data_IF_155884179238
#
_entry.id   IF_155884179238
#
_cell.length_a   1.000
_cell.length_b   1.000
_cell.length_c   1.000
_cell.angle_alpha   90.00
_cell.angle_beta   90.00
_cell.angle_gamma   90.00
#
_symmetry.space_group_name_H-M   'P 1'
#
loop_
_entity.id
_entity.type
_entity.pdbx_description
1 polymer ?
#
# COMPACT_ATOMS: atom_id res chain seq x y z
N UNK A 1 10.27 14.98 -15.20
CA UNK A 1 9.61 15.10 -16.49
C UNK A 1 10.69 13.81 -17.23
N UNK A 2 11.56 13.04 -16.62
CA UNK A 2 11.70 12.03 -17.15
C UNK A 2 11.06 10.98 -16.94
N UNK A 3 9.90 10.72 -16.18
CA UNK A 3 8.97 9.83 -16.04
C UNK A 3 7.89 9.59 -17.07
N UNK A 4 7.32 10.74 -17.47
CA UNK A 4 6.36 11.30 -18.30
C UNK A 4 6.99 11.10 -19.89
N UNK A 5 8.13 10.88 -20.03
CA UNK A 5 8.95 10.63 -21.59
C UNK A 5 8.75 8.79 -21.53
N UNK A 6 9.47 8.20 -20.40
CA UNK A 6 9.53 6.95 -20.27
C UNK A 6 8.03 6.19 -20.49
N UNK A 7 7.02 6.86 -19.78
CA UNK A 7 5.47 6.11 -20.27
C UNK A 7 4.92 6.37 -21.65
N UNK A 8 5.41 7.85 -22.01
CA UNK A 8 5.27 8.31 -23.75
C UNK A 8 5.65 7.53 -24.85
N UNK A 9 7.27 6.80 -24.65
CA UNK A 9 7.90 5.83 -25.52
C UNK A 9 7.57 4.68 -25.35
N UNK A 10 7.58 4.20 -24.41
CA UNK A 10 6.72 2.83 -24.70
C UNK A 10 5.02 2.79 -24.96
N UNK A 11 4.26 3.78 -24.61
CA UNK A 11 2.92 3.73 -25.38
C UNK A 11 2.92 3.95 -26.97
N UNK A 12 3.96 4.73 -27.33
CA UNK A 12 4.27 5.12 -28.58
C UNK A 12 4.46 3.71 -29.06
N UNK A 13 5.76 2.96 -28.66
CA UNK A 13 5.80 1.97 -29.39
C UNK A 13 4.81 0.53 -29.06
N UNK A 14 4.01 0.56 -28.23
CA UNK A 14 2.85 -0.46 -28.31
C UNK A 14 1.65 -0.22 -29.29
N UNK A 15 1.37 1.41 -29.38
CA UNK A 15 0.03 1.80 -30.17
C UNK A 15 0.41 2.45 -31.31
N UNK A 16 1.70 2.81 -31.54
CA UNK A 16 2.18 3.50 -32.71
C UNK A 16 1.58 4.81 -32.56
N UNK A 17 0.89 5.34 -33.73
CA UNK A 17 0.37 6.88 -33.99
C UNK A 17 -0.87 7.01 -32.84
N UNK A 18 -1.56 5.88 -32.73
CA UNK A 18 -2.49 5.60 -31.40
C UNK A 18 -2.14 5.78 -30.29
N UNK A 19 -1.08 6.01 -29.56
CA UNK A 19 -0.64 6.79 -28.30
C UNK A 19 -1.70 7.91 -28.11
N UNK A 20 -1.29 8.29 -29.12
CA UNK A 20 -2.36 10.39 -28.37
C UNK A 20 -3.14 10.22 -27.82
N UNK A 21 -3.97 8.78 -28.26
CA UNK A 21 -5.96 8.85 -27.76
C UNK A 21 -5.42 7.86 -26.46
N UNK A 22 -4.85 7.85 -26.26
CA UNK A 22 -4.47 7.05 -25.04
C UNK A 22 -3.71 7.75 -23.77
N UNK A 23 -2.51 8.06 -24.44
CA UNK A 23 -1.92 9.07 -23.42
C UNK A 23 -2.01 10.42 -22.61
N UNK A 24 -2.23 10.31 -21.46
CA UNK A 24 -2.69 11.35 -20.69
C UNK A 24 -1.76 11.35 -19.16
N UNK A 25 -0.89 12.02 -19.87
CA UNK A 25 0.54 12.49 -18.92
C UNK A 25 -0.27 13.19 -17.89
N UNK A 26 -0.16 12.79 -16.53
CA UNK A 26 -0.34 13.06 -15.35
C UNK A 26 1.10 13.51 -14.18
N UNK A 27 1.32 14.78 -14.02
CA UNK A 27 2.40 15.08 -12.37
C UNK A 27 1.84 14.77 -11.88
N UNK A 28 3.38 14.03 -10.74
CA UNK A 28 2.74 13.79 -9.62
C UNK A 28 3.49 14.70 -8.38
N UNK A 29 2.88 15.35 -7.79
CA UNK A 29 3.12 16.44 -6.34
C UNK A 29 3.34 17.52 -6.83
N UNK A 30 3.76 18.55 -5.57
CA UNK A 30 3.78 19.93 -6.06
C UNK A 30 5.34 20.09 -5.30
N UNK A 31 6.58 20.11 -5.82
CA UNK A 31 7.77 20.48 -5.65
C UNK A 31 8.31 19.40 -4.78
N UNK A 32 9.86 19.11 -4.47
CA UNK A 32 10.41 18.49 -3.80
C UNK A 32 11.80 17.77 -5.02
N UNK A 33 12.57 17.17 -4.21
CA UNK A 33 13.89 16.26 -5.05
C UNK A 33 13.28 14.73 -5.45
N UNK A 34 12.07 14.43 -4.76
CA UNK A 34 11.71 13.32 -4.74
C UNK A 34 10.38 12.49 -5.80
N UNK A 35 11.30 11.67 -6.74
CA UNK A 35 9.66 11.04 -7.45
C UNK A 35 9.35 9.73 -7.17
N UNK A 36 7.94 9.64 -7.49
CA UNK A 36 7.48 8.55 -7.52
C UNK A 36 7.96 7.16 -8.00
N UNK A 37 8.15 5.55 -7.20
CA UNK A 37 9.07 4.80 -7.72
C UNK A 37 8.09 4.13 -9.09
N UNK A 38 8.85 4.12 -10.06
CA UNK A 38 8.91 3.57 -11.29
C UNK A 38 10.15 3.30 -12.08
N UNK A 39 9.60 2.55 -13.38
CA UNK A 39 10.81 2.33 -13.66
C UNK A 39 11.54 3.41 -14.50
N UNK A 40 12.87 3.40 -14.93
CA UNK A 40 13.62 4.00 -15.49
C UNK A 40 14.17 4.19 -17.04
N UNK A 41 13.25 3.18 -17.41
CA UNK A 41 13.27 2.74 -19.39
C UNK A 41 12.26 2.28 -19.51
N UNK A 42 11.53 2.69 -20.80
CA UNK A 42 10.57 1.93 -21.55
C UNK A 42 10.65 0.46 -21.82
N UNK A 43 10.69 -0.24 -21.08
CA UNK A 43 11.31 -1.70 -20.87
C UNK A 43 10.23 -2.95 -19.86
N UNK A 44 9.00 -3.43 -20.47
CA UNK A 44 8.63 -4.56 -19.72
C UNK A 44 9.16 -5.24 -19.39
N UNK A 45 8.39 -6.15 -18.59
CA UNK A 45 9.18 -7.30 -17.41
C UNK A 45 8.91 -8.52 -19.27
N UNK A 46 8.53 -8.82 -20.26
CA UNK A 46 8.61 -9.90 -21.22
C UNK A 46 10.30 -8.72 -22.06
N UNK A 47 10.27 -7.75 -21.85
CA UNK A 47 11.46 -7.06 -22.95
C UNK A 47 12.40 -7.08 -21.97
N UNK A 48 12.58 -7.42 -20.76
CA UNK A 48 13.81 -7.24 -19.74
C UNK A 48 14.21 -8.20 -19.43
N UNK A 49 13.14 -9.43 -19.76
CA UNK A 49 13.47 -11.01 -20.02
C UNK A 49 14.56 -11.35 -21.07
N UNK A 50 13.77 -10.84 -22.16
CA UNK A 50 14.70 -10.78 -23.34
C UNK A 50 16.26 -11.01 -23.50
N UNK A 51 16.04 -9.18 -23.01
CA UNK A 51 17.49 -8.58 -23.17
C UNK A 51 18.74 -8.87 -21.72
N UNK A 52 18.04 -9.79 -21.10
CA UNK A 52 18.64 -10.45 -19.96
C UNK A 52 19.72 -11.52 -20.61
N UNK A 53 18.56 -12.50 -21.68
CA UNK A 53 18.70 -13.78 -22.33
C UNK A 53 19.30 -13.45 -22.96
N UNK A 54 19.60 -12.37 -24.23
CA UNK A 54 20.64 -11.94 -24.81
C UNK A 54 21.86 -11.00 -24.59
N UNK A 55 21.93 -11.35 -23.18
CA UNK A 55 23.26 -10.48 -22.66
C UNK A 55 23.19 -8.94 -22.72
N UNK A 56 22.50 -8.15 -23.18
CA UNK A 56 22.15 -7.23 -23.37
C UNK A 56 22.34 -6.39 -21.97
N UNK A 57 21.69 -6.65 -21.26
CA UNK A 57 20.97 -5.99 -19.79
C UNK A 57 22.08 -7.37 -19.12
N UNK A 58 22.84 -6.74 -18.32
CA UNK A 58 23.48 -7.98 -16.99
C UNK A 58 23.40 -7.29 -15.87
N UNK A 59 22.87 -8.27 -15.11
CA UNK A 59 22.04 -7.65 -13.96
C UNK A 59 23.24 -8.06 -13.13
N UNK A 60 23.66 -7.11 -11.70
CA UNK A 60 24.58 -7.37 -10.57
C UNK A 60 24.27 -8.82 -10.20
N UNK A 61 23.24 -9.48 -9.61
CA UNK A 61 22.42 -10.71 -9.78
C UNK A 61 21.62 -11.04 -10.13
N UNK A 62 21.48 -12.53 -10.18
CA UNK A 62 20.28 -12.81 -10.71
C UNK A 62 19.05 -12.31 -10.56
N UNK A 63 18.43 -12.05 -11.29
CA UNK A 63 16.88 -11.81 -10.98
C UNK A 63 15.46 -12.84 -11.00
N UNK A 64 15.11 -12.95 -9.77
CA UNK A 64 14.69 -14.21 -9.13
C UNK A 64 12.63 -13.87 -9.44
N UNK A 65 11.99 -14.77 -9.73
CA UNK A 65 10.69 -14.54 -9.84
C UNK A 65 9.91 -13.37 -9.49
N UNK A 66 10.31 -13.11 -7.74
CA UNK A 66 10.06 -12.33 -7.30
C UNK A 66 10.45 -10.80 -7.91
N UNK A 67 11.74 -10.24 -7.70
CA UNK A 67 12.14 -9.66 -8.58
C UNK A 67 11.31 -8.67 -9.89
N UNK A 68 11.10 -9.87 -11.25
CA UNK A 68 10.54 -9.30 -12.14
C UNK A 68 8.66 -9.43 -11.99
N UNK A 69 7.90 -10.25 -10.67
CA UNK A 69 6.83 -9.94 -10.27
C UNK A 69 6.69 -8.30 -9.89
N UNK A 70 7.49 -7.85 -8.91
CA UNK A 70 7.53 -6.94 -8.01
C UNK A 70 7.64 -5.63 -9.36
N UNK A 71 8.81 -5.73 -10.46
CA UNK A 71 9.11 -5.04 -11.50
C UNK A 71 7.78 -4.81 -12.21
N UNK A 72 7.06 -5.93 -12.74
CA UNK A 72 6.06 -5.76 -13.71
C UNK A 72 4.64 -5.12 -13.31
N UNK A 73 4.79 -5.21 -11.34
CA UNK A 73 3.73 -4.36 -10.70
C UNK A 73 4.10 -2.99 -10.84
N UNK A 74 4.88 -2.88 -10.75
CA UNK A 74 5.78 -1.09 -10.51
C UNK A 74 5.73 -0.61 -12.30
N UNK A 75 5.91 -1.43 -12.86
CA UNK A 75 5.94 -1.07 -14.61
C UNK A 75 4.37 -0.52 -14.71
N UNK A 76 3.61 -1.83 -14.79
CA UNK A 76 2.43 -1.88 -15.30
C UNK A 76 1.12 -0.57 -14.22
N UNK A 77 1.03 -0.46 -13.23
CA UNK A 77 0.91 0.89 -12.34
C UNK A 77 1.54 2.13 -12.84
N UNK A 78 2.64 1.78 -13.21
CA UNK A 78 3.65 3.52 -13.49
C UNK A 78 2.74 3.76 -15.25
N UNK A 79 2.71 2.93 -15.85
CA UNK A 79 1.99 3.11 -17.57
C UNK A 79 0.43 3.37 -17.39
N UNK A 80 -0.28 2.57 -16.38
CA UNK A 80 -1.47 2.65 -16.51
C UNK A 80 -1.83 3.97 -15.90
N UNK A 81 -0.90 5.37 -14.49
CA UNK A 81 -1.23 6.16 -14.45
C UNK A 81 -0.73 7.62 -15.57
N UNK A 82 -0.52 7.05 -16.61
CA UNK A 82 0.05 7.84 -17.35
C UNK A 82 -1.23 7.83 -18.76
N UNK A 83 -2.34 6.60 -18.70
CA UNK A 83 -3.11 6.34 -19.52
C UNK A 83 -4.78 7.22 -19.11
N UNK A 84 -5.32 7.53 -19.70
CA UNK A 84 -6.61 7.99 -20.01
C UNK A 84 -7.65 6.71 -18.89
N UNK A 85 -8.62 7.60 -18.36
CA UNK A 85 -9.18 6.60 -17.79
C UNK A 85 -10.05 5.56 -18.43
N UNK A 86 -10.28 4.26 -17.81
CA UNK A 86 -10.94 3.26 -18.05
C UNK A 86 -12.64 3.43 -18.01
N UNK A 87 -13.68 2.89 -18.52
CA UNK A 87 -15.08 2.82 -18.39
C UNK A 87 -15.49 1.79 -18.37
N UNK A 88 -16.43 1.08 -17.45
CA UNK A 88 -17.04 0.11 -16.84
C UNK A 88 -18.83 0.00 -16.76
N UNK A 89 -19.11 -0.86 -17.34
CA UNK A 89 -20.56 -0.75 -17.03
C UNK A 89 -20.51 -1.40 -15.58
N UNK A 90 -21.59 -0.59 -14.89
CA UNK A 90 -21.70 -1.26 -13.64
C UNK A 90 -23.66 -1.51 -13.59
N UNK A 91 -23.74 -1.98 -12.83
CA UNK A 91 -25.43 -2.84 -12.25
C UNK A 91 -25.57 -2.81 -11.09
N UNK A 92 -26.29 -1.81 -10.64
CA UNK A 92 -27.00 -2.21 -9.38
C UNK A 92 -28.33 -3.07 -9.54
N UNK A 93 -28.01 -4.06 -8.47
CA UNK A 93 -29.11 -5.30 -8.70
C UNK A 93 -29.50 -5.30 -6.96
N UNK A 94 -30.64 -5.42 -6.97
CA UNK A 94 -31.45 -6.07 -5.35
C UNK A 94 -31.90 -7.12 -5.19
N UNK A 95 -31.57 -8.09 -4.74
CA UNK A 95 -31.40 -9.26 -4.10
C UNK A 95 -32.37 -9.52 -2.64
N UNK A 96 -33.32 -9.55 -3.53
CA UNK A 96 -34.02 -10.63 -2.17
C UNK A 96 -34.27 -12.20 -1.73
N UNK A 97 -34.12 -12.22 -0.59
CA UNK A 97 -34.36 -13.81 0.02
C UNK A 97 -34.46 -13.68 1.38
N UNK A 98 -36.11 -14.43 0.97
CA UNK A 98 -37.10 -14.43 2.69
C UNK A 98 -36.92 -13.66 2.95
N UNK A 99 -38.01 -12.54 2.19
CA UNK A 99 -37.97 -11.15 3.30
C UNK A 99 -36.39 -10.50 3.11
N UNK A 100 -35.56 -10.61 3.38
CA UNK A 100 -34.32 -9.66 3.10
C UNK A 100 -34.49 -9.51 2.30
N UNK A 101 -33.78 -8.19 2.06
CA UNK A 101 -33.28 -7.13 0.77
C UNK A 101 -31.90 -6.57 0.45
N UNK A 102 -30.94 -6.32 -0.56
CA UNK A 102 -29.70 -6.63 -0.43
C UNK A 102 -29.45 -5.77 -1.49
N UNK A 103 -29.03 -4.88 -1.50
CA UNK A 103 -28.18 -4.22 -3.24
C UNK A 103 -27.12 -3.97 -2.65
N UNK A 104 -26.76 -4.66 -4.01
CA UNK A 104 -25.08 -4.85 -4.70
C UNK A 104 -24.66 -4.33 -5.96
N UNK A 105 -23.57 -3.62 -6.20
CA UNK A 105 -23.09 -3.42 -7.48
C UNK A 105 -22.06 -4.56 -7.81
N UNK A 106 -22.69 -4.62 -8.89
CA UNK A 106 -21.68 -5.06 -10.33
C UNK A 106 -20.99 -5.07 -11.21
N UNK A 107 -19.86 -4.98 -11.03
CA UNK A 107 -19.11 -4.59 -12.24
C UNK A 107 -18.97 -5.73 -13.69
N UNK A 108 -19.92 -5.61 -14.37
CA UNK A 108 -20.34 -6.91 -15.42
C UNK A 108 -19.27 -6.29 -16.51
N UNK A 109 -18.98 -5.08 -17.05
CA UNK A 109 -18.17 -5.05 -18.27
C UNK A 109 -17.18 -4.06 -18.55
N UNK A 110 -16.24 -4.38 -19.03
CA UNK A 110 -15.26 -3.00 -19.81
C UNK A 110 -15.39 -2.84 -21.03
N UNK A 111 -16.35 -1.42 -20.69
CA UNK A 111 -16.98 -0.74 -22.14
C UNK A 111 -15.74 -0.21 -22.64
N UNK A 112 -14.63 0.62 -22.04
CA UNK A 112 -13.30 1.76 -22.62
C UNK A 112 -12.13 1.24 -21.60
N UNK A 113 -11.40 0.06 -22.31
CA UNK A 113 -10.08 -0.43 -20.82
C UNK A 113 -9.17 0.50 -20.89
N UNK A 114 -8.87 1.80 -21.47
CA UNK A 114 -8.33 2.91 -20.61
C UNK A 114 -6.82 2.11 -20.24
N UNK A 115 -6.51 3.29 -18.79
CA UNK A 115 -5.34 2.48 -17.97
C UNK A 115 -6.12 0.70 -17.42
N UNK A 116 -6.80 0.56 -17.22
CA UNK A 116 -7.48 -0.66 -17.00
C UNK A 116 -6.62 -2.08 -18.11
N UNK A 117 -6.14 -1.75 -19.23
CA UNK A 117 -5.50 -2.48 -20.00
C UNK A 117 -4.01 -2.93 -19.35
N UNK A 118 -3.70 -2.19 -18.27
CA UNK A 118 -2.24 -2.46 -17.70
C UNK A 118 -2.57 -2.39 -16.41
N UNK A 119 -3.57 -2.14 -15.55
CA UNK A 119 -4.01 -2.18 -14.37
C UNK A 119 -5.45 -2.42 -14.02
N UNK A 120 -6.17 -3.50 -13.88
CA UNK A 120 -7.10 -3.66 -12.98
C UNK A 120 -7.28 -4.06 -11.74
N UNK A 121 -7.87 -2.82 -10.92
CA UNK A 121 -7.50 -3.00 -9.73
C UNK A 121 -8.84 -3.86 -9.24
N UNK A 122 -9.87 -4.40 -9.85
CA UNK A 122 -11.10 -5.35 -9.25
C UNK A 122 -11.33 -6.47 -10.29
N UNK A 123 -12.46 -7.14 -10.00
CA UNK A 123 -12.64 -7.88 -11.13
C UNK A 123 -14.66 -7.81 -11.64
N UNK A 124 -13.89 -8.47 -12.72
CA UNK A 124 -15.48 -7.97 -13.63
C UNK A 124 -16.62 -9.56 -13.02
N UNK A 125 -17.89 -8.91 -12.34
CA UNK A 125 -18.62 -9.95 -11.97
C UNK A 125 -19.19 -10.42 -13.52
N UNK A 126 -19.62 -11.91 -12.77
CA UNK A 126 -20.77 -12.27 -14.21
C UNK A 126 -21.85 -11.44 -14.23
N UNK A 127 -22.48 -10.86 -15.31
CA UNK A 127 -23.88 -10.63 -15.47
C UNK A 127 -24.66 -11.14 -15.29
N UNK A 128 -26.02 -10.41 -14.47
CA UNK A 128 -26.98 -11.37 -14.00
C UNK A 128 -28.25 -9.98 -14.64
N UNK A 129 -29.32 -11.20 -15.00
CA UNK A 129 -30.39 -10.78 -15.44
C UNK A 129 -31.94 -10.61 -14.35
N UNK A 130 -32.70 -9.59 -14.78
CA UNK A 130 -33.93 -9.78 -13.89
C UNK A 130 -34.66 -11.42 -13.72
N UNK A 131 -34.89 -11.60 -12.47
CA UNK A 131 -35.42 -13.44 -12.45
C UNK A 131 -35.60 -13.87 -11.28
N UNK A 132 -36.04 -15.10 -11.16
CA UNK A 132 -35.98 -15.94 -10.04
C UNK A 132 -34.48 -17.10 -10.23
N UNK A 133 -34.05 -16.84 -9.43
CA UNK A 133 -32.67 -17.72 -9.26
C UNK A 133 -33.08 -19.13 -8.35
N UNK A 134 -32.26 -20.18 -8.69
CA UNK A 134 -32.24 -21.41 -7.94
C UNK A 134 -31.14 -21.14 -6.99
N UNK A 135 -31.46 -21.29 -5.12
CA UNK A 135 -30.24 -20.56 -4.51
C UNK A 135 -29.54 -22.71 -4.50
N UNK A 136 -28.14 -22.19 -5.08
CA UNK A 136 -27.28 -23.51 -5.01
C UNK A 136 -27.05 -23.75 -4.00
N UNK A 137 -26.11 -23.13 -2.96
CA UNK A 137 -25.24 -22.98 -1.85
C UNK A 137 -25.87 -22.12 -0.57
N UNK A 138 -26.23 -22.33 0.22
CA UNK A 138 -26.45 -21.37 1.55
C UNK A 138 -24.71 -21.88 2.17
N UNK A 139 -24.21 -20.75 3.07
CA UNK A 139 -23.07 -21.03 3.79
C UNK A 139 -23.57 -19.62 5.19
N UNK A 140 -23.67 -20.44 6.61
CA UNK A 140 -23.81 -19.68 7.41
C UNK A 140 -22.53 -19.37 7.86
N UNK A 141 -21.76 -18.55 7.96
CA UNK A 141 -20.51 -17.95 8.31
C UNK A 141 -20.51 -16.82 9.84
N UNK A 142 -19.60 -17.62 10.91
CA UNK A 142 -19.74 -16.67 11.72
C UNK A 142 -18.13 -15.70 12.10
N UNK A 143 -18.04 -14.90 11.72
CA UNK A 143 -17.14 -14.22 11.79
C UNK A 143 -16.65 -13.25 12.63
N UNK A 144 -15.57 -12.33 13.00
CA UNK A 144 -15.15 -11.34 13.61
C UNK A 144 -15.75 -10.18 12.88
N UNK A 145 -16.25 -8.98 12.86
CA UNK A 145 -16.73 -8.05 12.54
C UNK A 145 -15.23 -7.25 12.19
N UNK A 146 -14.57 -7.47 12.92
CA UNK A 146 -12.78 -6.79 12.59
C UNK A 146 -12.25 -7.98 12.27
N UNK A 147 -11.57 -8.26 10.94
CA UNK A 147 -10.30 -9.15 10.81
C UNK A 147 -9.29 -8.74 11.02
N UNK A 148 -8.16 -9.23 11.51
CA UNK A 148 -6.89 -9.26 11.95
C UNK A 148 -6.58 -8.00 10.53
N UNK A 149 -5.32 -7.39 11.25
CA UNK A 149 -4.56 -6.55 9.70
C UNK A 149 -3.96 -7.36 9.22
N UNK A 150 -3.32 -6.95 7.87
CA UNK A 150 -2.43 -7.63 7.21
C UNK A 150 -1.45 -6.74 7.44
N UNK A 151 -0.04 -6.85 6.85
CA UNK A 151 1.09 -5.89 7.22
C UNK A 151 0.74 -4.85 6.11
N UNK A 152 0.06 -4.71 4.66
CA UNK A 152 -0.69 -3.69 4.11
C UNK A 152 -1.61 -2.96 4.96
N UNK A 153 -2.47 -3.32 5.71
CA UNK A 153 -3.58 -2.49 6.16
C UNK A 153 -2.68 -1.52 7.74
N UNK A 154 -1.79 -2.38 8.27
CA UNK A 154 -0.63 -1.94 9.32
C UNK A 154 0.08 -0.58 8.74
N UNK A 155 0.74 -0.63 7.24
CA UNK A 155 1.19 0.24 6.55
C UNK A 155 0.29 1.81 6.61
N UNK A 156 -0.79 1.05 5.68
CA UNK A 156 -1.73 2.05 5.78
C UNK A 156 -2.58 2.67 7.08
N UNK A 157 -2.40 1.99 8.45
CA UNK A 157 -3.11 2.92 9.08
C UNK A 157 -1.86 4.01 9.99
N UNK A 158 -0.49 3.27 9.74
CA UNK A 158 0.59 3.84 10.42
C UNK A 158 0.63 5.58 8.86
N UNK A 159 0.46 5.25 7.76
CA UNK A 159 0.75 6.45 7.06
C UNK A 159 -0.85 7.74 7.61
N UNK A 160 -1.67 6.94 7.46
CA UNK A 160 -2.68 7.67 8.00
C UNK A 160 -2.80 8.29 9.64
N UNK A 161 -2.49 7.96 10.43
CA UNK A 161 -2.13 8.47 11.43
C UNK A 161 -0.55 9.53 11.82
N UNK A 162 0.07 9.36 10.76
CA UNK A 162 1.27 10.05 10.42
C UNK A 162 2.16 9.39 11.71
N UNK A 163 2.66 8.26 11.15
CA UNK A 163 3.43 7.28 12.49
C UNK A 163 4.19 6.55 11.07
N UNK A 164 5.90 6.64 11.07
CA UNK A 164 6.87 6.04 10.36
C UNK A 164 7.03 7.71 9.38
N UNK A 165 7.67 7.16 8.26
CA UNK A 165 8.16 7.18 6.81
C UNK A 165 8.37 6.11 6.26
N UNK A 166 8.79 6.83 4.45
CA UNK A 166 8.70 5.67 3.60
C UNK A 166 9.68 4.36 3.92
N UNK A 167 10.86 5.02 4.70
CA UNK A 167 11.81 4.30 4.73
C UNK A 167 11.99 3.32 6.12
N UNK A 168 10.76 3.72 7.16
CA UNK A 168 10.84 2.93 8.80
C UNK A 168 8.99 2.09 8.42
N UNK A 169 8.39 2.34 7.97
CA UNK A 169 7.10 1.01 7.70
C UNK A 169 7.86 -0.34 7.46
N UNK A 170 8.13 -0.58 6.70
CA UNK A 170 8.84 -2.21 5.99
C UNK A 170 9.47 -2.69 8.04
N UNK A 171 10.14 -1.59 7.74
CA UNK A 171 11.87 -2.17 9.11
C UNK A 171 10.78 -2.19 10.40
N UNK A 172 9.78 -1.36 10.80
CA UNK A 172 8.73 -1.51 12.19
C UNK A 172 8.05 -2.55 11.86
N UNK A 173 7.41 -3.64 11.15
CA UNK A 173 6.88 -4.65 11.30
C UNK A 173 7.71 -5.17 10.83
N UNK A 174 8.63 -5.50 10.40
CA UNK A 174 10.18 -6.78 10.12
C UNK A 174 10.27 -6.48 12.07
N UNK A 175 10.86 -5.45 12.63
CA UNK A 175 11.55 -5.65 13.54
C UNK A 175 10.46 -5.94 14.92
N UNK A 176 8.75 -5.65 14.74
CA UNK A 176 8.06 -6.60 16.16
C UNK A 176 8.05 -7.72 15.49
N UNK A 177 7.89 -8.68 14.29
CA UNK A 177 7.90 -10.01 13.99
C UNK A 177 9.09 -10.43 14.16
N UNK A 178 10.67 -10.19 14.40
CA UNK A 178 11.52 -10.58 14.82
C UNK A 178 11.84 -10.54 16.39
N UNK A 179 11.16 -9.51 16.56
CA UNK A 179 11.09 -9.62 18.60
C UNK A 179 10.03 -10.46 18.92
N UNK A 180 9.38 -11.15 18.07
CA UNK A 180 8.01 -11.48 18.42
C UNK A 180 7.34 -10.76 19.24
N UNK A 181 7.08 -10.24 19.17
CA UNK A 181 5.91 -8.80 19.38
C UNK A 181 4.36 -9.61 18.79
N UNK A 182 4.75 -9.42 17.63
CA UNK A 182 3.19 -9.75 16.65
C UNK A 182 4.02 -11.34 15.63
N UNK A 183 3.24 -11.53 15.55
CA UNK A 183 3.43 -12.89 14.58
C UNK A 183 2.30 -13.05 13.25
N UNK A 184 2.72 -13.50 11.97
CA UNK A 184 1.88 -13.74 10.58
C UNK A 184 1.29 -15.32 11.07
N UNK A 185 -0.55 -15.64 11.05
CA UNK A 185 -1.62 -16.18 11.28
C UNK A 185 -1.86 -16.22 9.67
N UNK A 186 -2.41 -17.35 9.26
CA UNK A 186 -3.34 -17.48 8.06
C UNK A 186 -2.40 -17.58 7.01
N UNK A 187 -2.77 -18.35 6.07
CA UNK A 187 -2.18 -18.06 4.44
C UNK A 187 -2.16 -17.00 4.03
N UNK A 188 -3.19 -16.05 4.56
CA UNK A 188 -3.70 -14.00 3.75
C UNK A 188 -2.77 -13.77 4.72
N UNK A 189 -1.70 -14.06 5.44
CA UNK A 189 -0.94 -13.12 6.15
C UNK A 189 -1.25 -12.14 7.12
N UNK A 190 -2.08 -12.37 8.01
CA UNK A 190 -2.90 -11.76 9.33
C UNK A 190 -1.73 -11.91 10.07
N UNK A 191 -2.06 -10.56 11.08
CA UNK A 191 -1.23 -10.36 11.78
C UNK A 191 -1.82 -10.60 13.72
N UNK A 192 -0.97 -10.86 14.22
CA UNK A 192 -1.39 -11.24 15.82
C UNK A 192 -0.47 -10.84 16.84
N UNK A 193 -1.31 -10.65 17.63
CA UNK A 193 -0.23 -10.12 19.13
C UNK A 193 -0.12 -11.45 19.71
N UNK A 194 1.49 -11.66 20.30
CA UNK A 194 2.08 -12.48 20.21
C UNK A 194 1.47 -12.58 22.64
N UNK A 195 1.64 -13.11 23.00
CA UNK A 195 1.12 -13.14 24.74
C UNK A 195 2.69 -11.97 25.12
N UNK A 196 3.84 -12.05 24.55
CA UNK A 196 5.11 -11.12 24.75
C UNK A 196 4.64 -9.89 24.58
N UNK A 197 4.43 -9.79 23.09
CA UNK A 197 4.11 -8.14 22.57
C UNK A 197 2.73 -7.69 23.78
N UNK A 198 1.87 -8.31 24.01
CA UNK A 198 0.52 -7.71 24.81
C UNK A 198 0.95 -7.61 26.02
N UNK A 199 1.91 -8.26 26.49
CA UNK A 199 2.52 -7.76 27.79
C UNK A 199 3.49 -6.64 28.11
N UNK A 200 3.87 -6.72 26.87
CA UNK A 200 5.32 -5.29 26.72
C UNK A 200 4.20 -4.45 26.41
N UNK A 201 3.41 -4.35 25.80
CA UNK A 201 2.30 -3.35 25.24
C UNK A 201 1.87 -2.97 26.53
N UNK A 202 0.76 -3.62 27.66
CA UNK A 202 0.44 -3.36 29.18
C UNK A 202 1.17 -2.43 29.83
N UNK A 203 2.79 -3.49 30.01
CA UNK A 203 3.40 -2.45 30.60
C UNK A 203 3.71 -0.72 29.90
N UNK A 204 3.98 -1.06 28.50
CA UNK A 204 4.78 0.26 28.35
C UNK A 204 3.72 1.45 28.62
N UNK A 205 2.24 1.02 28.06
CA UNK A 205 1.19 2.09 28.53
C UNK A 205 0.63 2.45 29.50
N UNK A 206 0.98 1.09 30.82
CA UNK A 206 0.67 1.87 31.93
C UNK A 206 2.00 2.27 32.29
N UNK A 207 2.89 2.25 32.23
CA UNK A 207 3.73 3.29 32.77
C UNK A 207 4.63 4.62 32.40
N UNK A 208 4.33 4.23 30.94
CA UNK A 208 5.01 5.31 30.13
C UNK A 208 3.97 5.86 29.19
N UNK A 209 2.54 5.41 29.51
CA UNK A 209 1.34 6.15 28.05
C UNK A 209 2.27 7.29 27.71
N UNK A 210 2.53 8.74 28.50
CA UNK A 210 3.04 9.79 27.42
C UNK A 210 3.86 9.06 26.14
N UNK A 211 4.90 8.36 26.72
CA UNK A 211 6.08 8.60 26.16
C UNK A 211 6.27 7.61 24.52
N UNK A 212 4.67 6.36 24.96
CA UNK A 212 4.42 5.74 23.72
C UNK A 212 3.14 6.22 23.02
N UNK A 213 2.94 7.10 23.51
CA UNK A 213 1.04 7.75 22.49
C UNK A 213 1.34 7.89 21.11
N UNK A 214 0.74 7.47 20.30
CA UNK A 214 0.38 8.07 18.70
C UNK A 214 1.24 9.55 18.65
N UNK A 215 0.12 10.33 19.44
CA UNK A 215 0.34 11.65 19.32
C UNK A 215 2.09 12.10 19.25
N UNK A 216 2.28 11.48 20.65
CA UNK A 216 3.86 11.78 20.91
C UNK A 216 4.82 10.84 19.64
N UNK A 217 4.71 10.24 19.21
CA UNK A 217 5.36 9.96 17.70
C UNK A 217 5.38 10.43 16.94
N UNK A 218 3.76 11.05 16.73
CA UNK A 218 3.56 11.79 15.39
C UNK A 218 4.39 13.65 16.08
N UNK A 219 4.29 14.11 16.77
CA UNK A 219 5.30 14.98 17.25
C UNK A 219 6.39 15.39 17.26
N UNK A 220 6.86 14.24 17.20
CA UNK A 220 8.78 13.68 17.06
C UNK A 220 8.85 13.79 15.49
N UNK A 221 7.93 13.09 15.27
CA UNK A 221 8.16 12.74 13.42
C UNK A 221 7.88 14.65 12.64
N UNK A 222 7.11 15.37 13.12
CA UNK A 222 7.14 16.62 12.63
C UNK A 222 7.86 17.46 12.98
N UNK A 223 8.58 17.70 14.01
CA UNK A 223 9.90 17.88 14.02
C UNK A 223 11.12 17.72 14.09
N UNK A 224 11.11 16.30 13.45
CA UNK A 224 12.71 15.87 12.46
C UNK A 224 11.75 16.34 10.92
N UNK A 225 10.79 16.73 10.63
CA UNK A 225 10.90 17.20 8.96
C UNK A 225 11.03 19.11 9.22
N UNK A 226 10.41 19.52 10.35
CA UNK A 226 11.09 21.24 10.76
C UNK A 226 12.48 21.00 10.90
N UNK A 227 13.47 20.17 11.05
CA UNK A 227 14.94 19.81 11.23
C UNK A 227 15.35 19.70 9.74
N UNK A 228 14.75 19.02 8.93
CA UNK A 228 15.22 18.89 7.86
C UNK A 228 14.89 19.89 6.78
N UNK A 229 14.23 20.70 6.75
CA UNK A 229 13.43 21.93 6.29
C UNK A 229 14.28 23.47 6.95
N UNK A 230 14.84 23.27 7.85
CA UNK A 230 16.02 24.26 8.97
C UNK A 230 15.03 25.06 9.17
N UNK A 231 14.19 24.87 9.92
CA UNK A 231 13.03 25.54 10.53
C UNK A 231 13.16 25.05 12.05
N UNK A 232 14.03 23.99 12.60
CA UNK A 232 14.53 23.74 13.63
C UNK A 232 15.66 23.64 13.93
N UNK A 233 16.36 24.19 15.31
CA UNK A 233 17.76 23.55 15.54
C UNK A 233 17.54 22.07 16.65
N UNK A 234 18.39 21.31 15.60
CA UNK A 234 18.78 19.68 16.27
C UNK A 234 18.33 19.59 17.95
N UNK A 235 19.63 20.62 18.14
CA UNK A 235 19.96 20.28 19.52
C UNK A 235 19.16 21.20 20.46
N UNK A 236 18.41 21.98 20.31
CA UNK A 236 17.01 22.31 21.03
C UNK A 236 16.00 21.65 20.87
N UNK A 237 15.22 20.56 19.85
CA UNK A 237 14.10 19.91 19.74
C UNK A 237 15.22 18.39 20.98
N UNK A 238 16.21 18.10 21.26
CA UNK A 238 17.16 16.80 21.58
C UNK A 238 17.09 17.57 23.15
N UNK A 239 17.25 18.63 23.81
CA UNK A 239 17.25 18.86 25.31
C UNK A 239 15.89 18.75 25.27
N UNK A 240 14.57 19.28 24.80
CA UNK A 240 12.64 19.15 25.29
C UNK A 240 13.15 17.75 25.64
N UNK A 241 13.45 17.08 24.63
CA UNK A 241 12.89 15.76 24.92
C UNK A 241 13.54 14.63 25.68
N UNK A 242 15.07 15.34 25.85
CA UNK A 242 15.63 14.64 27.45
C UNK A 242 14.82 15.28 28.43
N UNK A 243 14.60 16.36 28.56
CA UNK A 243 13.52 17.23 29.56
C UNK A 243 12.31 16.56 29.90
N UNK A 244 11.87 15.72 28.97
CA UNK A 244 10.22 15.31 28.62
C UNK A 244 10.64 13.59 29.39
N UNK A 245 11.89 13.24 28.72
CA UNK A 245 11.93 11.69 29.16
C UNK A 245 12.46 11.52 30.41
N UNK A 246 13.10 12.69 31.42
CA UNK A 246 13.69 12.94 32.79
C UNK A 246 12.21 13.21 33.41
N UNK A 247 11.20 13.65 33.14
CA UNK A 247 10.00 14.07 33.83
C UNK A 247 9.43 13.37 34.24
N UNK A 248 9.24 11.60 33.19
CA UNK A 248 8.20 10.81 33.66
C UNK A 248 8.53 9.90 34.74
N UNK A 249 7.99 9.82 35.94
CA UNK A 249 8.16 9.61 36.86
C UNK A 249 8.35 8.04 36.69
N UNK A 250 9.92 7.34 37.27
CA UNK A 250 10.07 6.08 37.28
C UNK A 250 9.34 5.08 38.25
N UNK A 251 8.47 5.10 38.76
CA UNK A 251 7.52 4.39 39.95
C UNK A 251 8.44 3.05 39.74
N UNK A 252 9.39 2.71 40.41
CA UNK A 252 9.51 1.64 41.01
C UNK A 252 9.24 0.69 41.88
N UNK A 253 7.74 0.01 41.10
CA UNK A 253 7.51 -0.92 42.03
C UNK A 253 8.55 -2.02 42.20
N UNK A 254 9.32 -2.10 43.15
CA UNK A 254 10.32 -3.35 43.40
C UNK A 254 9.32 -4.37 43.51
N UNK A 255 9.49 -6.09 43.06
CA UNK A 255 8.77 -7.09 42.63
C UNK A 255 8.13 -6.89 44.01
#
# INVERSE_FOLDING_TARGET
EAGIAVAKEYLKEVYGDKYREVFVPRQWGVGGAHEAIRPTRPIDVKRLRQLIEEGVIQPVRPLTRYHYALYDLVFRRFIASQMGAGKVLVKTVRVRVKGVEKTLELRTKIVEPGFLEFYQPFHIDPDVESGVYRIVNVSIMRWSPYPPYTQADVVRLMKERGIGRPSTYAKIIETLLRRRYITQIARQGYLASTVLGKAVYKFLTSRFARLVSEETTRRLQEEMDKIEEGLRDYREVLKEILEEIRSVPVKAKEP
#
